data_IF_136745752035
#
_entry.id   IF_136745752035
#
_cell.length_a   1.000
_cell.length_b   1.000
_cell.length_c   1.000
_cell.angle_alpha   90.00
_cell.angle_beta   90.00
_cell.angle_gamma   90.00
#
_symmetry.space_group_name_H-M   'P 1'
#
loop_
_entity.id
_entity.type
_entity.pdbx_description
1 polymer ?
#
# COMPACT_ATOMS: atom_id res chain seq x y z
N UNK A 1 7.66 32.94 -7.29
CA UNK A 1 7.67 31.97 -7.75
C UNK A 1 8.36 31.15 -7.46
N UNK A 2 8.61 30.08 -6.28
CA UNK A 2 9.63 29.37 -5.74
C UNK A 2 9.62 27.72 -6.36
N UNK A 3 10.57 27.57 -7.47
CA UNK A 3 10.72 26.55 -7.89
C UNK A 3 11.10 25.19 -7.18
N UNK A 4 10.21 24.28 -6.13
CA UNK A 4 10.99 23.17 -5.20
C UNK A 4 10.94 22.49 -6.03
N UNK A 5 12.57 21.99 -6.58
CA UNK A 5 13.11 20.63 -6.93
C UNK A 5 12.62 19.38 -6.00
N UNK A 6 11.66 18.91 -5.95
CA UNK A 6 11.48 17.30 -5.44
C UNK A 6 12.14 16.78 -5.90
N UNK A 7 13.24 15.76 -5.85
CA UNK A 7 13.68 14.49 -5.27
C UNK A 7 13.28 13.39 -5.46
N UNK A 8 12.95 12.81 -6.85
CA UNK A 8 11.91 11.84 -6.41
C UNK A 8 12.10 10.58 -5.91
N UNK A 9 12.64 10.25 -4.66
CA UNK A 9 12.77 8.96 -4.29
C UNK A 9 11.41 8.21 -3.10
N UNK A 10 11.02 6.68 -3.16
CA UNK A 10 9.94 6.62 -2.88
C UNK A 10 10.05 6.28 -1.42
N UNK A 11 9.43 7.28 -0.57
CA UNK A 11 9.47 7.79 1.05
C UNK A 11 8.65 6.61 1.68
N UNK A 12 7.83 5.82 1.05
CA UNK A 12 7.13 4.61 1.53
C UNK A 12 7.81 3.31 1.32
N UNK A 13 7.51 2.95 2.60
CA UNK A 13 7.90 1.38 2.77
C UNK A 13 6.43 0.26 3.48
N UNK A 14 6.24 -0.37 2.46
CA UNK A 14 5.08 -1.31 2.76
C UNK A 14 5.89 -2.65 3.29
N UNK A 15 5.23 -2.61 4.71
CA UNK A 15 5.46 -3.92 4.80
C UNK A 15 4.11 -5.17 5.24
N UNK A 16 4.10 -6.28 5.00
CA UNK A 16 3.14 -7.14 5.03
C UNK A 16 3.07 -7.76 6.44
N UNK A 17 2.15 -7.54 7.01
CA UNK A 17 1.41 -8.11 8.40
C UNK A 17 1.00 -9.39 8.31
N UNK A 18 1.46 -10.11 9.19
CA UNK A 18 0.88 -11.33 9.47
C UNK A 18 -0.60 -11.42 9.67
N UNK A 19 -1.14 -12.94 8.88
CA UNK A 19 -2.61 -12.54 9.07
C UNK A 19 -3.14 -13.06 10.19
N UNK A 20 -4.62 -12.10 10.77
CA UNK A 20 -5.33 -12.71 11.76
C UNK A 20 -6.05 -13.96 11.79
N UNK A 21 -5.65 -14.86 12.53
CA UNK A 21 -6.57 -16.11 12.79
C UNK A 21 -8.14 -15.60 12.29
N UNK A 22 -8.46 -16.89 11.15
CA UNK A 22 -9.31 -16.48 10.47
C UNK A 22 -10.35 -15.63 9.61
N UNK A 23 -9.12 -14.64 9.58
CA UNK A 23 -9.59 -14.03 8.02
C UNK A 23 -8.60 -13.63 6.83
N UNK A 24 -8.91 -13.86 5.84
CA UNK A 24 -8.51 -13.77 4.46
C UNK A 24 -8.16 -12.25 4.07
N UNK A 25 -8.06 -11.46 5.13
CA UNK A 25 -7.97 -10.06 5.41
C UNK A 25 -6.21 -9.88 4.85
N UNK A 26 -5.67 -9.33 3.74
CA UNK A 26 -4.16 -8.98 3.88
C UNK A 26 -3.92 -7.56 4.35
N UNK A 27 -2.74 -7.59 5.13
CA UNK A 27 -2.64 -6.16 5.97
C UNK A 27 -1.06 -5.54 5.72
N UNK A 28 -0.89 -4.78 4.74
CA UNK A 28 0.33 -3.78 4.94
C UNK A 28 0.39 -2.60 5.92
N UNK A 29 1.92 -2.41 6.36
CA UNK A 29 1.71 -1.51 7.56
C UNK A 29 2.54 -0.75 6.35
N UNK A 30 2.29 1.02 6.56
CA UNK A 30 2.62 2.07 5.55
C UNK A 30 3.70 2.51 6.73
N UNK A 31 5.08 2.60 6.42
CA UNK A 31 6.47 3.51 7.14
C UNK A 31 6.65 4.68 6.32
N UNK A 32 6.76 5.77 6.81
CA UNK A 32 7.57 6.67 6.02
C UNK A 32 9.03 6.30 6.62
N UNK A 33 9.83 6.46 5.95
CA UNK A 33 11.42 6.28 5.25
C UNK A 33 12.00 7.31 6.07
N UNK A 34 11.26 8.93 5.36
CA UNK A 34 11.92 9.94 5.76
C UNK A 34 12.13 9.99 6.93
N UNK A 35 11.18 10.02 8.11
CA UNK A 35 10.57 10.65 9.17
C UNK A 35 10.63 9.19 9.77
N UNK A 36 10.59 8.27 9.90
CA UNK A 36 10.42 6.92 10.22
C UNK A 36 9.50 6.35 11.22
N UNK A 37 8.38 7.18 10.79
CA UNK A 37 7.02 7.19 11.43
C UNK A 37 6.04 6.56 10.92
N UNK A 38 5.16 5.85 11.54
CA UNK A 38 3.76 5.18 10.96
C UNK A 38 2.89 5.86 10.19
N UNK A 39 2.48 5.89 9.63
CA UNK A 39 1.42 6.48 8.65
C UNK A 39 0.32 5.72 8.88
N UNK A 40 0.46 4.32 8.23
CA UNK A 40 -0.45 3.58 8.68
C UNK A 40 -0.99 2.42 8.24
N UNK A 41 -2.18 1.70 7.66
CA UNK A 41 -2.24 0.14 7.40
C UNK A 41 -3.19 -0.09 6.13
N UNK A 42 -2.84 -0.44 5.51
CA UNK A 42 -3.26 -1.22 4.29
C UNK A 42 -4.21 -1.85 4.68
N UNK A 43 -5.49 -1.89 4.26
CA UNK A 43 -6.38 -3.11 4.05
C UNK A 43 -6.71 -3.83 2.70
N UNK A 44 -5.73 -4.95 2.42
CA UNK A 44 -6.57 -5.50 0.74
C UNK A 44 -7.37 -6.56 0.81
N UNK A 45 -8.42 -6.65 -0.20
CA UNK A 45 -9.13 -7.72 -0.18
C UNK A 45 -9.40 -7.99 -1.75
N UNK A 46 -8.32 -8.72 -1.62
CA UNK A 46 -7.95 -9.50 -3.78
C UNK A 46 -9.16 -9.97 -4.16
N UNK A 47 -10.07 -10.49 -3.12
CA UNK A 47 -11.09 -11.18 -4.14
C UNK A 47 -12.20 -10.01 -4.61
N UNK A 48 -12.09 -8.72 -3.59
CA UNK A 48 -13.32 -8.46 -4.00
C UNK A 48 -12.76 -6.73 -5.10
N UNK A 49 -10.97 -6.89 -4.56
CA UNK A 49 -10.31 -5.54 -5.72
C UNK A 49 -10.57 -4.66 -5.23
N UNK A 50 -10.69 -4.35 -3.82
CA UNK A 50 -10.91 -2.86 -2.97
C UNK A 50 -10.05 -3.38 -2.03
N UNK A 51 -9.33 -1.70 -1.39
CA UNK A 51 -8.53 -1.28 -0.43
C UNK A 51 -9.17 -0.41 0.53
N UNK A 52 -8.89 -0.57 1.53
CA UNK A 52 -9.32 0.47 2.86
C UNK A 52 -8.13 0.83 2.76
N UNK A 53 -7.13 1.92 3.22
CA UNK A 53 -6.18 2.89 4.06
C UNK A 53 -6.58 3.62 4.94
N UNK A 54 -6.19 2.68 6.28
CA UNK A 54 -6.17 3.77 7.77
C UNK A 54 -4.93 4.42 8.12
N UNK A 55 -5.11 5.59 8.04
CA UNK A 55 -4.44 6.44 8.34
C UNK A 55 -3.77 6.53 10.39
N UNK A 56 -3.07 6.92 10.35
CA UNK A 56 -2.87 7.08 11.98
C UNK A 56 -3.44 8.66 12.33
N UNK A 57 -3.72 8.89 13.50
CA UNK A 57 -4.02 10.10 14.03
C UNK A 57 -2.79 10.89 13.70
N UNK A 58 -2.94 12.41 13.44
CA UNK A 58 -2.28 13.24 13.00
C UNK A 58 -1.21 12.97 12.16
N UNK A 59 -1.32 12.56 11.11
CA UNK A 59 -0.49 12.41 9.92
C UNK A 59 -1.04 12.81 8.72
N UNK A 60 -0.04 14.05 8.19
CA UNK A 60 -0.22 14.85 7.20
C UNK A 60 0.59 13.57 6.28
N UNK A 61 -0.20 13.50 5.07
CA UNK A 61 -0.13 12.39 3.48
C UNK A 61 -0.11 13.84 2.78
N UNK A 62 1.08 13.87 2.11
CA UNK A 62 1.20 14.92 1.03
C UNK A 62 0.86 13.99 -0.39
N UNK A 63 0.29 14.35 -1.35
CA UNK A 63 0.00 13.82 -2.62
C UNK A 63 0.89 13.23 -3.33
N UNK A 64 2.41 13.06 -3.10
CA UNK A 64 2.94 11.89 -3.43
C UNK A 64 2.94 10.62 -3.04
N UNK A 65 2.66 10.62 -1.23
CA UNK A 65 2.34 9.61 -0.07
C UNK A 65 1.39 8.56 -1.07
N UNK A 66 0.30 9.09 -1.34
CA UNK A 66 -1.25 8.35 -2.05
C UNK A 66 -0.92 8.46 -3.30
N UNK A 67 0.02 8.75 -4.14
CA UNK A 67 0.69 8.12 -5.43
C UNK A 67 1.14 6.81 -5.10
N UNK A 68 2.28 6.98 -4.53
CA UNK A 68 2.91 5.43 -3.88
C UNK A 68 1.84 4.77 -3.37
N UNK A 69 1.07 5.05 -2.54
CA UNK A 69 0.21 3.82 -2.51
C UNK A 69 -0.65 3.15 -3.28
N UNK A 70 -1.43 4.47 -4.37
CA UNK A 70 -2.06 3.64 -5.48
C UNK A 70 -0.98 2.76 -6.22
N UNK A 71 0.71 3.06 -6.58
CA UNK A 71 1.28 2.24 -7.52
C UNK A 71 1.24 0.91 -6.62
N UNK A 72 1.63 1.07 -5.12
CA UNK A 72 1.48 -0.36 -4.40
C UNK A 72 0.25 -0.74 -4.51
N UNK A 73 -0.91 -0.70 -4.82
CA UNK A 73 -2.23 -0.99 -4.19
C UNK A 73 -2.48 -1.85 -5.95
N UNK A 74 -1.79 -0.92 -7.42
CA UNK A 74 -1.36 -1.61 -8.73
C UNK A 74 -0.83 -2.69 -8.58
N UNK A 75 0.48 -2.80 -8.14
CA UNK A 75 0.87 -4.31 -7.90
C UNK A 75 0.44 -4.91 -7.13
N UNK A 76 -0.44 -4.92 -6.59
CA UNK A 76 -1.35 -6.17 -5.71
C UNK A 76 -2.53 -6.84 -6.41
N UNK A 77 -2.92 -5.27 -7.04
CA UNK A 77 -3.60 -6.28 -8.59
C UNK A 77 -3.59 -6.92 -9.57
N UNK A 78 -1.88 -6.83 -10.06
CA UNK A 78 -1.28 -7.44 -11.16
C UNK A 78 -0.81 -8.71 -10.40
N UNK A 79 -0.47 -9.11 -9.03
CA UNK A 79 -0.13 -10.08 -8.38
C UNK A 79 -1.33 -11.42 -8.42
N UNK A 80 -2.76 -10.58 -7.93
CA UNK A 80 -3.53 -11.16 -8.05
C UNK A 80 -4.08 -11.97 -9.74
N UNK A 81 -4.34 -10.94 -10.42
CA UNK A 81 -4.99 -11.30 -11.61
C UNK A 81 -3.73 -12.27 -12.26
N UNK A 82 -2.06 -12.27 -11.95
CA UNK A 82 -1.31 -13.25 -12.23
C UNK A 82 -2.01 -14.94 -11.79
N UNK A 83 -2.15 -14.48 -10.33
CA UNK A 83 -2.56 -15.54 -9.43
C UNK A 83 -3.81 -16.54 -9.85
N UNK A 84 -4.90 -15.82 -10.28
CA UNK A 84 -6.10 -16.48 -11.21
C UNK A 84 -5.86 -17.03 -12.85
N UNK A 85 -4.45 -16.80 -13.44
CA UNK A 85 -4.33 -16.90 -15.08
C UNK A 85 -3.66 -18.26 -14.87
N UNK A 86 -2.56 -18.11 -13.69
CA UNK A 86 -1.95 -19.86 -13.75
C UNK A 86 -2.69 -21.01 -12.69
N UNK A 87 -4.47 -20.48 -12.28
CA UNK A 87 -5.09 -21.46 -11.71
C UNK A 87 -6.36 -21.71 -12.39
N UNK A 88 -6.53 -21.48 -13.97
CA UNK A 88 -7.22 -21.53 -14.63
C UNK A 88 -6.67 -22.41 -16.08
N UNK A 89 -5.24 -22.33 -15.58
CA UNK A 89 -4.75 -24.06 -16.83
C UNK A 89 -4.33 -25.37 -16.06
N UNK A 90 -5.25 -25.33 -15.42
CA UNK A 90 -4.88 -26.76 -14.65
C UNK A 90 -6.30 -27.25 -14.37
#
# INVERSE_FOLDING_TARGET
MGSATYTGGSHLKFRKLPLKKGLKLHRYKVTNTKFYQDIGIIHWRGGWRQYVFRAEPEVDMSRSCYKEIDKFIDKLMEQWKRSKKGRAGK
#
